data_IF_538726853193
#
_entry.id   IF_538726853193
#
_cell.length_a   1.000
_cell.length_b   1.000
_cell.length_c   1.000
_cell.angle_alpha   90.00
_cell.angle_beta   90.00
_cell.angle_gamma   90.00
#
_symmetry.space_group_name_H-M   'P 1'
#
loop_
_entity.id
_entity.type
_entity.pdbx_description
1 polymer ?
#
# COMPACT_ATOMS: atom_id res chain seq x y z
N UNK A 1 3.28 -8.42 -13.28
CA UNK A 1 4.69 -9.10 -13.47
C UNK A 1 4.51 -8.85 -11.55
N UNK A 2 4.91 -10.10 -11.23
CA UNK A 2 4.77 -10.50 -9.29
C UNK A 2 6.41 -9.63 -8.97
N UNK A 3 6.05 -8.42 -7.99
CA UNK A 3 7.37 -8.32 -7.59
C UNK A 3 7.98 -9.46 -6.95
N UNK A 4 9.03 -9.73 -6.76
CA UNK A 4 10.09 -10.77 -5.93
C UNK A 4 10.68 -10.50 -5.06
N UNK A 5 10.37 -10.74 -3.45
CA UNK A 5 11.17 -10.24 -2.37
C UNK A 5 12.84 -11.03 -2.76
N UNK A 6 13.60 -10.36 -2.80
CA UNK A 6 15.30 -10.91 -2.60
C UNK A 6 15.50 -12.15 -1.70
N UNK A 7 14.77 -13.19 -0.99
CA UNK A 7 14.74 -14.34 -0.80
C UNK A 7 13.79 -15.52 -1.49
N UNK A 8 13.18 -14.91 -2.69
CA UNK A 8 12.63 -15.93 -3.42
C UNK A 8 10.92 -15.55 -3.34
N UNK A 9 10.63 -15.26 -1.99
CA UNK A 9 9.09 -14.99 -2.33
C UNK A 9 8.64 -13.57 -3.00
N UNK A 10 7.39 -14.70 -3.88
CA UNK A 10 6.62 -13.69 -4.88
C UNK A 10 5.40 -13.24 -3.92
N UNK A 11 5.28 -11.56 -4.28
CA UNK A 11 3.89 -11.66 -3.44
C UNK A 11 2.65 -12.05 -3.95
N UNK A 12 1.66 -12.60 -3.56
CA UNK A 12 0.56 -13.36 -3.93
C UNK A 12 -0.20 -12.88 -4.52
N UNK A 13 -0.29 -11.53 -4.82
CA UNK A 13 -1.25 -10.68 -4.93
C UNK A 13 -0.63 -9.54 -5.81
N UNK A 14 -1.47 -9.34 -7.18
CA UNK A 14 -0.78 -8.03 -7.55
C UNK A 14 -1.11 -6.53 -6.90
N UNK A 15 0.13 -6.11 -7.46
CA UNK A 15 -0.10 -4.39 -6.33
C UNK A 15 -1.04 -3.60 -6.95
N UNK A 16 -1.59 -2.86 -6.09
CA UNK A 16 -2.11 -1.92 -6.55
C UNK A 16 -1.96 -0.97 -6.93
N UNK A 17 -2.51 -0.17 -7.92
CA UNK A 17 -2.19 0.95 -9.02
C UNK A 17 -2.47 2.21 -8.77
N UNK A 18 -1.37 2.93 -9.16
CA UNK A 18 -1.82 4.73 -8.58
C UNK A 18 -3.28 5.03 -9.25
N UNK A 19 -4.37 5.57 -8.77
CA UNK A 19 -5.56 6.12 -9.27
C UNK A 19 -6.70 4.86 -8.66
N UNK A 20 -6.15 3.60 -7.66
CA UNK A 20 -7.06 2.31 -7.51
C UNK A 20 -7.31 2.94 -5.96
N UNK A 21 -8.80 2.72 -5.94
CA UNK A 21 -9.43 3.10 -4.49
C UNK A 21 -9.52 1.87 -3.83
N UNK A 22 -8.60 2.35 -2.48
CA UNK A 22 -8.46 1.34 -1.44
C UNK A 22 -8.96 1.31 -0.25
N UNK A 23 -9.14 0.52 0.75
CA UNK A 23 -9.22 0.34 2.35
C UNK A 23 -7.23 0.12 3.04
N UNK A 24 -7.54 0.76 4.00
CA UNK A 24 -6.52 0.05 4.53
C UNK A 24 -6.87 0.71 6.47
N UNK A 25 -5.73 -0.37 6.77
CA UNK A 25 -5.58 -0.09 8.26
C UNK A 25 -4.58 0.96 8.81
N UNK A 26 -4.95 1.56 9.40
CA UNK A 26 -4.53 3.03 10.64
C UNK A 26 -4.78 2.78 11.70
N UNK A 27 -3.80 2.46 12.67
CA UNK A 27 -4.22 2.23 14.16
C UNK A 27 -4.83 1.41 14.35
N UNK A 28 -5.92 1.46 14.36
CA UNK A 28 -7.55 1.10 14.85
C UNK A 28 -8.97 1.49 13.70
N UNK A 29 -8.41 2.43 13.10
CA UNK A 29 -9.16 2.94 12.15
C UNK A 29 -9.17 2.11 10.63
N UNK A 30 -9.87 1.94 9.76
CA UNK A 30 -10.04 1.39 8.47
C UNK A 30 -10.39 3.12 7.88
N UNK A 31 -9.55 3.19 7.12
CA UNK A 31 -9.76 4.54 5.86
C UNK A 31 -9.76 3.93 4.59
N UNK A 32 -10.46 4.98 3.52
CA UNK A 32 -10.68 4.59 2.49
C UNK A 32 -9.86 5.76 1.54
N UNK A 33 -8.75 5.65 0.56
CA UNK A 33 -8.12 6.10 -0.35
C UNK A 33 -7.80 5.79 -1.30
N UNK A 34 -7.27 7.01 -1.97
CA UNK A 34 -6.86 6.63 -3.72
C UNK A 34 -4.75 6.59 -3.38
N UNK A 35 -4.60 5.66 -3.93
CA UNK A 35 -3.26 4.96 -3.94
C UNK A 35 -2.42 6.38 -5.11
N UNK A 36 -1.47 7.41 -4.37
CA UNK A 36 -1.13 8.16 -5.23
C UNK A 36 0.54 7.80 -5.52
N UNK A 37 1.35 7.04 -4.89
CA UNK A 37 2.52 6.32 -5.53
C UNK A 37 2.30 5.02 -4.82
N UNK A 38 2.79 4.21 -5.48
CA UNK A 38 3.66 2.66 -5.51
C UNK A 38 5.16 2.73 -5.43
N UNK A 39 5.42 2.16 -4.00
CA UNK A 39 7.12 2.51 -3.82
C UNK A 39 7.39 0.77 -3.92
N UNK A 40 8.06 0.27 -4.60
CA UNK A 40 8.54 -0.99 -4.53
C UNK A 40 9.58 -1.68 -3.41
N UNK A 41 10.57 -0.70 -2.56
CA UNK A 41 10.89 -0.86 -1.22
C UNK A 41 10.74 -0.14 0.12
N UNK A 42 9.33 -0.62 0.06
CA UNK A 42 8.20 0.55 1.05
C UNK A 42 8.56 0.90 2.29
N UNK A 43 9.63 0.48 3.45
CA UNK A 43 9.91 0.70 4.68
C UNK A 43 10.71 0.36 4.84
N UNK A 44 10.99 1.34 6.33
CA UNK A 44 12.57 1.56 6.88
C UNK A 44 12.70 0.18 7.58
N UNK A 45 11.60 -0.64 8.32
CA UNK A 45 11.79 -1.37 8.76
C UNK A 45 11.68 -3.19 7.54
N UNK A 46 11.27 -2.78 6.50
CA UNK A 46 11.25 -3.96 6.01
C UNK A 46 11.06 -3.70 4.17
N UNK A 47 12.08 -3.00 3.87
CA UNK A 47 13.22 -2.66 2.48
C UNK A 47 12.48 -3.63 1.03
N UNK A 48 11.96 -4.58 1.65
CA UNK A 48 11.43 -5.59 0.54
C UNK A 48 10.43 -5.48 0.22
N UNK A 49 9.16 -4.54 1.23
CA UNK A 49 7.46 -5.31 1.10
C UNK A 49 7.37 -3.82 0.52
N UNK A 50 6.67 -3.66 -0.31
CA UNK A 50 6.10 -3.03 -1.30
C UNK A 50 5.36 -1.71 -0.53
N UNK A 51 4.74 -0.98 -0.47
CA UNK A 51 4.16 0.27 0.31
C UNK A 51 3.36 1.14 -0.22
N UNK A 52 2.56 2.39 0.07
CA UNK A 52 1.89 3.01 -0.65
C UNK A 52 1.56 4.51 -0.08
N UNK A 53 1.89 5.62 -0.89
CA UNK A 53 1.33 6.87 -0.47
C UNK A 53 0.03 6.78 -0.67
N UNK A 54 -1.04 7.26 0.29
CA UNK A 54 -2.57 7.19 -0.13
C UNK A 54 -3.21 8.48 0.33
N UNK A 55 -4.00 8.56 -0.23
CA UNK A 55 -4.71 10.24 -0.33
C UNK A 55 -6.09 9.53 0.27
N UNK A 56 -6.40 10.05 1.36
CA UNK A 56 -7.37 10.48 2.02
C UNK A 56 -8.51 11.75 2.07
N UNK A 57 -9.36 12.26 0.72
CA UNK A 57 -9.95 13.16 0.54
C UNK A 57 -10.43 13.76 1.67
N UNK A 58 -11.77 13.01 1.83
CA UNK A 58 -12.11 13.52 3.38
C UNK A 58 -11.49 14.09 4.48
N UNK A 59 -10.05 13.49 4.85
CA UNK A 59 -9.27 14.48 5.76
C UNK A 59 -8.03 15.54 5.02
N UNK A 60 -8.39 15.25 4.09
CA UNK A 60 -7.39 16.20 3.22
C UNK A 60 -5.67 15.52 3.97
N UNK A 61 -5.78 14.53 3.89
CA UNK A 61 -4.38 13.93 4.46
C UNK A 61 -3.66 12.67 3.49
N UNK A 62 -2.36 13.03 3.56
CA UNK A 62 -1.47 11.55 2.44
C UNK A 62 -0.51 10.55 3.57
N UNK A 63 -1.55 9.59 3.65
CA UNK A 63 -0.61 8.30 4.27
C UNK A 63 0.48 7.95 3.66
N UNK A 64 1.50 8.17 4.03
CA UNK A 64 3.16 7.88 3.32
C UNK A 64 3.69 5.82 3.92
N UNK A 65 4.23 5.46 3.18
CA UNK A 65 4.61 4.04 3.52
C UNK A 65 3.59 3.19 4.15
N UNK A 66 2.51 3.27 3.56
CA UNK A 66 1.15 2.03 4.06
C UNK A 66 1.80 0.64 3.79
N UNK A 67 2.30 -0.33 4.26
CA UNK A 67 2.42 -0.97 3.99
C UNK A 67 1.09 -2.46 2.44
N UNK A 68 2.08 -3.03 1.98
CA UNK A 68 0.99 -3.27 0.96
C UNK A 68 0.36 -4.61 1.42
N UNK A 69 0.56 -4.88 2.76
CA UNK A 69 -0.06 -6.34 3.45
C UNK A 69 -1.49 -5.73 4.25
N UNK A 70 -1.50 -4.31 4.80
CA UNK A 70 -2.77 -3.56 5.15
C UNK A 70 -3.54 -3.22 4.61
N UNK A 71 -3.38 -3.04 3.15
CA UNK A 71 -4.19 -2.88 2.23
C UNK A 71 -5.07 -3.66 1.14
N UNK A 72 -6.01 -3.37 1.28
CA UNK A 72 -6.94 -4.29 0.54
C UNK A 72 -8.08 -3.49 -0.59
N UNK A 73 -8.31 -4.13 -1.48
CA UNK A 73 -9.68 -3.45 -2.70
C UNK A 73 -10.59 -3.12 -2.31
N UNK A 74 -11.12 -1.54 -1.92
CA UNK A 74 -12.45 -1.20 -2.24
C UNK A 74 -13.24 -2.02 -2.69
N UNK A 75 -14.54 -2.74 -2.17
CA UNK A 75 -15.22 -3.51 -3.15
C UNK A 75 -16.62 -2.55 -3.49
#
# INVERSE_FOLDING_TARGET
>A
MAIKEKNGNTFPHELFKVGELVTFQWDNTLKDGIVLVVDAYGTFESPNIPSYDIMVENENMLYKHVKCDLVKSKI
#
